data_IF_729211929344
#
_entry.id   IF_729211929344
#
_cell.length_a   1.000
_cell.length_b   1.000
_cell.length_c   1.000
_cell.angle_alpha   90.00
_cell.angle_beta   90.00
_cell.angle_gamma   90.00
#
_symmetry.space_group_name_H-M   'P 1'
#
loop_
_entity.id
_entity.type
_entity.pdbx_description
1 polymer ?
#
# COMPACT_ATOMS: atom_id res chain seq x y z
N UNK A 1 -18.06 18.13 -6.81
CA UNK A 1 -18.85 16.74 -6.93
C UNK A 1 -18.36 15.86 -5.81
N UNK A 2 -19.45 15.22 -5.19
CA UNK A 2 -18.64 14.31 -4.60
C UNK A 2 -18.86 13.09 -5.09
N UNK A 3 -18.11 12.39 -5.57
CA UNK A 3 -17.80 11.27 -5.94
C UNK A 3 -18.02 9.82 -4.98
N UNK A 4 -19.19 8.76 -6.24
CA UNK A 4 -19.33 7.62 -5.71
C UNK A 4 -18.14 6.94 -5.29
N UNK A 5 -18.22 5.36 -4.88
CA UNK A 5 -17.41 4.84 -4.82
C UNK A 5 -16.70 4.07 -6.07
N UNK A 6 -18.24 3.75 -6.66
CA UNK A 6 -18.00 3.54 -8.10
C UNK A 6 -17.50 4.24 -8.92
N UNK A 7 -17.80 5.66 -9.46
CA UNK A 7 -16.86 6.61 -9.89
C UNK A 7 -15.69 6.46 -9.28
N UNK A 8 -14.89 6.25 -8.16
CA UNK A 8 -13.13 5.72 -8.14
C UNK A 8 -12.83 4.55 -8.85
N UNK A 9 -14.05 3.76 -8.40
CA UNK A 9 -13.30 2.53 -8.68
C UNK A 9 -13.30 2.34 -10.15
N UNK A 10 -14.33 3.29 -11.00
CA UNK A 10 -14.20 3.59 -12.64
C UNK A 10 -12.64 4.07 -13.30
N UNK A 11 -12.32 5.22 -12.08
CA UNK A 11 -10.95 5.78 -12.36
C UNK A 11 -10.11 4.84 -11.92
N UNK A 12 -9.99 3.80 -11.01
CA UNK A 12 -8.89 2.97 -10.58
C UNK A 12 -9.04 1.74 -12.24
N UNK A 13 -9.85 1.75 -12.70
CA UNK A 13 -9.78 0.49 -13.49
C UNK A 13 -9.00 1.33 -14.70
N UNK A 14 -9.81 2.51 -15.02
CA UNK A 14 -8.90 3.14 -16.42
C UNK A 14 -7.16 3.73 -16.02
N UNK A 15 -7.19 3.57 -14.96
CA UNK A 15 -5.73 3.97 -14.80
C UNK A 15 -5.02 2.60 -14.63
N UNK A 16 -5.25 1.38 -13.93
CA UNK A 16 -4.72 0.24 -14.07
C UNK A 16 -4.53 -0.07 -15.88
N UNK A 17 -5.76 0.05 -16.30
CA UNK A 17 -5.90 -0.32 -18.02
C UNK A 17 -4.71 0.50 -19.12
N UNK A 18 -4.24 1.75 -18.10
CA UNK A 18 -3.43 2.95 -18.99
C UNK A 18 -1.91 2.08 -18.79
N UNK A 19 -1.77 2.09 -17.31
CA UNK A 19 -0.75 1.60 -16.13
C UNK A 19 -0.28 0.39 -16.38
N UNK A 20 -0.69 -0.91 -16.49
CA UNK A 20 -0.34 -2.23 -16.21
C UNK A 20 0.51 -2.62 -17.52
N UNK A 21 0.19 -2.57 -19.45
CA UNK A 21 0.65 -2.74 -20.02
C UNK A 21 1.92 -2.33 -20.07
N UNK A 22 2.40 -1.43 -19.59
CA UNK A 22 3.90 -1.14 -19.82
C UNK A 22 4.80 -1.49 -18.03
N UNK A 23 4.21 -1.90 -17.08
CA UNK A 23 4.34 -2.60 -16.31
C UNK A 23 4.93 -3.97 -16.75
N UNK A 24 3.71 -4.67 -17.51
CA UNK A 24 3.74 -6.22 -17.89
C UNK A 24 5.05 -6.49 -18.72
N UNK A 25 4.84 -5.50 -19.78
CA UNK A 25 6.25 -5.42 -20.56
C UNK A 25 7.71 -5.07 -19.95
N UNK A 26 7.89 -4.33 -18.82
CA UNK A 26 8.77 -3.98 -17.99
C UNK A 26 8.60 -5.50 -17.18
N UNK A 27 8.02 -6.02 -16.74
CA UNK A 27 8.35 -7.45 -15.91
C UNK A 27 8.62 -8.61 -17.07
N UNK A 28 7.95 -8.49 -18.32
CA UNK A 28 8.64 -9.50 -18.95
C UNK A 28 10.04 -9.14 -19.25
N UNK A 29 10.27 -8.30 -19.50
CA UNK A 29 11.98 -7.89 -20.33
C UNK A 29 12.93 -8.15 -19.11
N UNK A 30 12.48 -8.00 -17.69
CA UNK A 30 13.60 -8.26 -16.24
C UNK A 30 13.11 -9.68 -16.24
N UNK A 31 12.11 -10.16 -15.84
CA UNK A 31 12.22 -11.53 -15.06
C UNK A 31 12.67 -12.86 -15.66
N UNK A 32 13.67 -13.09 -15.29
CA UNK A 32 13.76 -15.32 -15.65
C UNK A 32 12.07 -15.70 -15.35
N UNK A 33 12.46 -16.69 -16.32
CA UNK A 33 11.15 -17.87 -16.83
C UNK A 33 10.85 -18.19 -15.13
N UNK A 34 11.64 -18.58 -14.37
CA UNK A 34 11.68 -18.71 -13.03
C UNK A 34 10.71 -18.04 -12.08
N UNK A 35 10.93 -16.46 -11.89
CA UNK A 35 10.45 -15.60 -11.90
C UNK A 35 8.83 -15.22 -12.08
N UNK A 36 9.07 -15.66 -13.50
CA UNK A 36 7.48 -15.34 -13.74
C UNK A 36 7.00 -16.96 -13.61
N UNK A 37 7.58 -17.69 -13.55
CA UNK A 37 6.67 -18.87 -12.81
C UNK A 37 5.87 -19.40 -11.26
N UNK A 38 6.84 -18.26 -10.72
CA UNK A 38 6.17 -18.27 -9.19
C UNK A 38 6.04 -16.82 -8.94
N UNK A 39 5.37 -15.81 -10.12
CA UNK A 39 5.07 -14.46 -9.37
C UNK A 39 4.15 -14.43 -9.08
N UNK A 40 3.47 -13.63 -8.32
CA UNK A 40 1.97 -13.34 -7.80
C UNK A 40 1.59 -11.92 -7.75
N UNK A 41 0.22 -11.54 -7.85
CA UNK A 41 -0.07 -9.98 -8.41
C UNK A 41 -0.89 -9.89 -9.83
N UNK A 42 -0.44 -8.75 -10.32
CA UNK A 42 -0.70 -6.92 -9.45
C UNK A 42 -1.76 -6.87 -8.22
N UNK A 43 -1.01 -6.13 -6.93
CA UNK A 43 -1.98 -6.13 -5.89
C UNK A 43 -2.78 -4.72 -6.21
N UNK A 44 -4.01 -4.77 -7.35
CA UNK A 44 -4.88 -3.87 -7.13
C UNK A 44 -5.89 -3.61 -6.21
N UNK A 45 -6.34 -2.45 -5.72
CA UNK A 45 -7.43 -2.35 -4.66
C UNK A 45 -8.75 -2.01 -5.32
N UNK A 46 -9.98 -1.86 -4.21
CA UNK A 46 -11.49 -1.62 -5.01
C UNK A 46 -11.86 -0.96 -3.84
N UNK A 47 -12.72 -0.08 -4.40
CA UNK A 47 -13.05 0.98 -2.94
C UNK A 47 -14.57 0.78 -2.43
N UNK A 48 -14.33 0.62 -1.26
CA UNK A 48 -16.01 0.46 -0.57
C UNK A 48 -16.78 1.80 -0.69
N UNK A 49 -18.23 1.40 -0.34
CA UNK A 49 -19.00 3.03 -0.20
C UNK A 49 -18.43 3.85 1.42
N UNK A 50 -18.44 2.32 2.04
CA UNK A 50 -18.56 3.08 3.35
C UNK A 50 -16.90 3.61 4.13
N UNK A 51 -16.10 3.71 2.63
CA UNK A 51 -14.81 4.32 2.93
C UNK A 51 -15.15 6.11 2.83
N UNK A 52 -16.08 6.22 1.53
CA UNK A 52 -16.21 8.28 1.66
C UNK A 52 -17.18 8.38 2.59
N UNK A 53 -17.33 7.27 3.69
CA UNK A 53 -18.64 8.14 4.62
C UNK A 53 -17.50 8.01 5.79
N UNK A 54 -16.34 7.02 5.75
CA UNK A 54 -15.38 7.24 6.74
C UNK A 54 -14.89 8.79 7.48
N UNK A 55 -15.04 8.86 8.71
CA UNK A 55 -14.99 9.65 9.50
C UNK A 55 -13.38 10.62 8.83
N UNK A 56 -12.22 9.38 8.62
CA UNK A 56 -11.04 9.91 8.07
C UNK A 56 -10.81 8.63 7.18
N UNK A 57 -10.22 9.66 6.25
CA UNK A 57 -9.66 8.26 5.22
C UNK A 57 -8.55 8.15 5.00
N UNK A 58 -8.17 6.89 5.45
CA UNK A 58 -7.03 6.28 5.71
C UNK A 58 -6.70 5.74 4.86
N UNK A 59 -5.09 5.07 3.73
CA UNK A 59 -4.83 4.53 3.12
C UNK A 59 -3.18 3.82 3.55
N UNK A 60 -3.52 2.59 3.61
CA UNK A 60 -2.17 1.38 3.94
C UNK A 60 -1.59 0.98 3.14
N UNK A 61 -0.21 1.45 3.48
CA UNK A 61 1.03 0.61 2.32
C UNK A 61 1.62 -0.11 2.61
N UNK A 62 1.39 -1.57 2.48
CA UNK A 62 2.95 -2.47 2.86
C UNK A 62 3.79 -2.85 2.20
N UNK A 63 4.23 -3.68 1.87
CA UNK A 63 5.20 -4.04 1.05
C UNK A 63 5.27 -5.10 -0.06
N UNK A 64 4.82 -6.46 -0.09
CA UNK A 64 4.51 -7.29 -1.53
C UNK A 64 2.94 -8.22 -0.96
N UNK A 65 3.15 -8.35 -2.00
CA UNK A 65 1.52 -9.40 -1.95
C UNK A 65 1.49 -10.80 -1.15
N UNK A 66 2.93 -11.13 -0.91
CA UNK A 66 3.19 -12.19 -0.12
C UNK A 66 2.25 -13.54 -0.37
N UNK A 67 1.69 -13.57 -1.85
CA UNK A 67 1.23 -14.81 -2.41
C UNK A 67 0.13 -14.65 -2.70
N UNK A 68 -0.72 -13.67 -3.36
CA UNK A 68 -2.13 -13.09 -3.27
C UNK A 68 -2.73 -13.69 -4.12
N UNK A 69 -2.49 -13.52 -5.57
CA UNK A 69 -2.78 -14.34 -6.83
C UNK A 69 -2.14 -14.53 -7.61
N UNK A 70 -1.55 -16.15 -8.21
CA UNK A 70 -0.42 -16.27 -9.55
C UNK A 70 -1.11 -15.48 -10.38
N UNK A 71 0.29 -14.76 -10.86
CA UNK A 71 0.17 -13.76 -11.99
C UNK A 71 0.23 -14.17 -13.49
N UNK A 72 -0.38 -14.22 -14.56
CA UNK A 72 -0.82 -14.75 -15.96
C UNK A 72 -0.63 -13.24 -16.38
N UNK A 73 0.62 -13.22 -16.79
CA UNK A 73 0.72 -12.20 -17.88
C UNK A 73 0.15 -12.10 -19.35
N UNK A 74 0.31 -13.83 -19.57
CA UNK A 74 -0.70 -14.21 -21.40
C UNK A 74 -2.28 -13.89 -20.88
N UNK A 75 -2.93 -13.70 -19.83
CA UNK A 75 -4.24 -13.16 -20.29
C UNK A 75 -4.43 -12.14 -20.22
N UNK A 76 -5.95 -12.54 -20.79
CA UNK A 76 -6.68 -10.83 -20.99
C UNK A 76 -6.44 -10.14 -20.04
N UNK A 77 -6.25 -8.78 -20.12
CA UNK A 77 -6.01 -7.69 -19.43
C UNK A 77 -7.07 -7.15 -18.52
N UNK A 78 -8.54 -7.27 -19.51
CA UNK A 78 -9.89 -6.89 -18.49
C UNK A 78 -10.26 -8.12 -18.15
N UNK A 79 -10.09 -9.29 -18.45
CA UNK A 79 -10.22 -10.69 -17.34
C UNK A 79 -9.20 -10.94 -16.49
N UNK A 80 -7.76 -10.32 -16.40
CA UNK A 80 -7.49 -11.16 -15.39
C UNK A 80 -7.54 -9.58 -14.10
N UNK A 81 -7.83 -8.80 -14.61
CA UNK A 81 -8.45 -7.37 -13.87
C UNK A 81 -9.63 -7.58 -12.70
N UNK A 82 -10.36 -8.31 -13.17
CA UNK A 82 -12.08 -8.85 -12.57
C UNK A 82 -11.26 -9.47 -11.32
N UNK A 83 -10.65 -10.43 -12.07
CA UNK A 83 -10.23 -11.88 -11.03
C UNK A 83 -9.64 -11.17 -9.73
N UNK A 84 -8.72 -10.18 -10.10
CA UNK A 84 -7.68 -9.37 -8.98
C UNK A 84 -8.65 -8.44 -8.39
N UNK A 85 -9.87 -8.24 -8.76
CA UNK A 85 -10.66 -6.69 -8.19
C UNK A 85 -11.73 -7.88 -7.07
N UNK A 86 -12.04 -9.59 -7.33
CA UNK A 86 -12.67 -10.20 -7.04
C UNK A 86 -12.10 -10.94 -6.14
N UNK A 87 -10.91 -11.41 -6.08
CA UNK A 87 -9.67 -11.32 -5.10
C UNK A 87 -9.78 -10.49 -4.07
N UNK A 88 -9.44 -9.30 -4.21
CA UNK A 88 -9.35 -8.06 -3.18
C UNK A 88 -11.01 -7.58 -2.75
N UNK A 89 -11.80 -8.36 -2.75
CA UNK A 89 -13.59 -7.93 -2.49
C UNK A 89 -13.67 -9.30 -1.44
N UNK A 90 -12.96 -10.31 -1.94
CA UNK A 90 -13.26 -11.86 -1.41
C UNK A 90 -12.45 -11.81 0.22
N UNK A 91 -11.28 -11.44 -0.26
CA UNK A 91 -10.45 -11.20 1.55
C UNK A 91 -10.80 -10.25 2.25
N UNK A 92 -11.10 -9.25 1.46
CA UNK A 92 -12.04 -7.83 2.41
C UNK A 92 -13.28 -8.12 3.16
N UNK A 93 -14.40 -8.95 2.48
CA UNK A 93 -15.49 -9.47 2.56
C UNK A 93 -15.22 -10.85 3.90
N UNK A 94 -14.06 -11.33 4.48
CA UNK A 94 -13.75 -12.40 5.32
C UNK A 94 -14.55 -12.09 6.63
N UNK A 95 -15.41 -12.54 7.17
CA UNK A 95 -15.63 -11.93 8.61
C UNK A 95 -14.81 -12.21 9.74
N UNK A 96 -13.42 -13.20 9.49
CA UNK A 96 -12.56 -13.14 10.51
C UNK A 96 -11.44 -13.05 10.38
N UNK A 97 -11.40 -12.23 11.93
CA UNK A 97 -10.10 -10.92 11.75
C UNK A 97 -8.91 -11.49 11.62
N UNK A 98 -8.10 -10.97 10.80
CA UNK A 98 -6.89 -11.78 10.60
C UNK A 98 -5.91 -11.40 11.61
N UNK A 99 -5.16 -12.22 12.40
CA UNK A 99 -4.41 -12.51 13.68
C UNK A 99 -2.98 -12.36 13.38
N UNK A 100 -2.67 -10.54 12.43
CA UNK A 100 -1.05 -10.44 12.36
C UNK A 100 -0.96 -8.95 12.95
N UNK A 101 0.20 -8.69 13.10
CA UNK A 101 0.46 -7.30 13.99
C UNK A 101 0.16 -6.19 13.13
N UNK A 102 0.27 -6.79 11.28
CA UNK A 102 -0.44 -5.47 10.71
C UNK A 102 -1.40 -5.42 10.62
N UNK A 103 -2.38 -6.38 10.47
CA UNK A 103 -3.93 -5.78 11.06
C UNK A 103 -4.10 -5.60 12.38
N UNK A 104 -3.40 -5.66 13.70
CA UNK A 104 -3.98 -4.65 14.34
C UNK A 104 -3.43 -3.70 14.63
N UNK A 105 -2.35 -3.02 13.89
CA UNK A 105 -1.93 -2.02 13.73
C UNK A 105 -2.72 -0.94 13.07
N UNK A 106 -3.54 -1.65 12.20
CA UNK A 106 -4.67 -1.11 10.83
C UNK A 106 -5.63 -0.28 11.92
N UNK A 107 -6.17 -1.98 12.30
CA UNK A 107 -7.13 -1.41 13.23
C UNK A 107 -7.51 -0.66 14.50
N UNK A 108 -6.27 -0.97 15.34
CA UNK A 108 -6.02 0.05 16.37
C UNK A 108 -5.96 1.59 16.09
N UNK A 109 -5.54 1.71 14.89
CA UNK A 109 -5.67 3.32 14.26
C UNK A 109 -6.43 3.47 14.05
N UNK A 110 -7.72 2.83 13.18
CA UNK A 110 -8.57 3.24 12.57
C UNK A 110 -9.69 3.36 13.98
N UNK A 111 -9.46 2.42 14.97
CA UNK A 111 -10.47 2.81 15.79
C UNK A 111 -10.54 4.12 16.76
N UNK A 112 -8.80 5.06 16.54
CA UNK A 112 -9.48 6.31 16.98
C UNK A 112 -10.31 7.01 16.00
N UNK A 113 -10.45 7.09 15.41
CA UNK A 113 -11.48 7.94 14.37
C UNK A 113 -12.98 6.97 14.49
N UNK A 114 -13.06 6.54 15.38
CA UNK A 114 -14.28 5.42 15.68
C UNK A 114 -15.17 4.53 14.61
N UNK A 115 -14.07 4.41 13.83
CA UNK A 115 -15.06 3.31 12.51
C UNK A 115 -14.92 1.96 13.00
N UNK A 116 -16.52 1.25 12.90
CA UNK A 116 -16.47 0.26 13.35
C UNK A 116 -16.00 -0.98 12.40
N UNK A 117 -16.13 -0.93 10.86
CA UNK A 117 -15.49 -1.89 9.59
C UNK A 117 -14.32 -1.74 9.27
N UNK A 118 -13.45 -2.11 9.74
CA UNK A 118 -11.50 -1.48 9.13
C UNK A 118 -11.67 -2.37 7.37
N UNK A 119 -12.55 -3.15 7.26
CA UNK A 119 -12.26 -3.87 5.80
C UNK A 119 -12.87 -3.04 4.80
N UNK A 120 -13.78 -2.05 5.23
CA UNK A 120 -14.63 -1.01 4.55
C UNK A 120 -14.42 0.56 4.32
N UNK A 121 -13.98 0.74 5.87
CA UNK A 121 -13.24 2.28 6.31
C UNK A 121 -12.08 2.57 6.11
N UNK A 122 -11.00 1.80 5.17
CA UNK A 122 -9.84 1.88 4.79
C UNK A 122 -9.44 1.34 3.74
N UNK A 123 -8.35 2.01 3.02
CA UNK A 123 -8.08 1.91 1.67
C UNK A 123 -6.65 0.51 1.51
N UNK A 124 -5.94 -0.10 1.32
CA UNK A 124 -4.70 -1.27 1.70
C UNK A 124 -4.44 -1.41 0.54
N UNK A 125 -3.14 -1.37 -0.20
CA UNK A 125 -1.89 -1.46 -0.90
C UNK A 125 -0.82 -1.72 -0.54
N UNK A 126 0.12 -1.93 -1.40
CA UNK A 126 1.50 -2.31 -1.11
C UNK A 126 2.58 -1.62 -1.99
N UNK A 127 4.06 -1.20 -1.55
CA UNK A 127 4.87 -0.43 -2.57
C UNK A 127 5.06 -1.46 -3.82
N UNK A 128 5.36 -2.58 -3.72
CA UNK A 128 5.64 -3.64 -4.53
C UNK A 128 4.43 -4.37 -4.73
N UNK A 129 3.98 -4.03 -6.29
CA UNK A 129 2.62 -4.81 -6.76
C UNK A 129 2.54 -6.07 -6.78
N UNK A 130 3.82 -6.92 -7.17
CA UNK A 130 3.95 -8.06 -6.97
C UNK A 130 4.90 -8.72 -6.44
N UNK A 131 4.87 -10.07 -5.81
CA UNK A 131 5.68 -10.73 -5.28
C UNK A 131 6.38 -11.86 -5.68
N UNK A 132 7.47 -12.59 -5.67
CA UNK A 132 8.44 -14.10 -6.35
C UNK A 132 8.35 -14.77 -4.69
N UNK A 133 7.59 -15.84 -5.16
CA UNK A 133 7.68 -17.16 -4.25
C UNK A 133 7.26 -16.15 -2.64
N UNK A 134 6.51 -15.86 -2.91
CA UNK A 134 5.75 -14.57 -1.48
C UNK A 134 6.73 -14.04 -0.68
N UNK A 135 8.31 -13.69 -1.41
CA UNK A 135 8.84 -12.44 -0.86
C UNK A 135 9.24 -11.46 -2.06
N UNK A 136 10.23 -10.53 -1.68
CA UNK A 136 10.07 -9.36 -2.62
C UNK A 136 10.81 -9.67 -3.93
N UNK A 137 10.62 -9.38 -4.74
CA UNK A 137 11.37 -9.46 -5.94
C UNK A 137 12.82 -9.08 -6.01
N UNK A 138 13.82 -9.68 -6.67
CA UNK A 138 15.10 -8.97 -6.87
C UNK A 138 16.24 -9.04 -7.84
N UNK A 139 17.20 -8.60 -7.99
CA UNK A 139 18.18 -8.20 -9.50
C UNK A 139 17.29 -7.46 -10.26
N UNK A 140 17.07 -7.18 -11.52
CA UNK A 140 16.68 -6.51 -12.27
C UNK A 140 15.15 -6.22 -12.36
N UNK A 141 14.63 -7.53 -12.34
CA UNK A 141 13.19 -7.10 -11.83
C UNK A 141 13.00 -6.17 -10.98
N UNK A 142 13.51 -6.39 -9.48
CA UNK A 142 13.18 -5.34 -8.74
C UNK A 142 13.30 -4.03 -9.17
N UNK A 143 14.41 -3.78 -9.29
CA UNK A 143 15.12 -2.43 -9.81
C UNK A 143 14.69 -1.68 -10.94
N UNK A 144 14.04 -2.42 -12.26
CA UNK A 144 13.65 -1.96 -13.36
C UNK A 144 11.62 -1.80 -12.87
N UNK A 145 11.43 -2.70 -12.14
CA UNK A 145 9.78 -2.33 -11.60
C UNK A 145 9.30 -1.09 -10.74
N UNK A 146 10.43 -0.93 -9.46
CA UNK A 146 9.79 -0.57 -8.30
C UNK A 146 9.56 1.06 -8.55
N UNK A 147 10.28 1.65 -9.49
CA UNK A 147 9.47 3.47 -9.59
C UNK A 147 8.14 3.06 -10.54
N UNK A 148 7.96 2.42 -11.83
CA UNK A 148 6.28 2.66 -11.92
C UNK A 148 5.47 1.66 -11.09
N UNK A 149 5.82 1.14 -9.85
CA UNK A 149 5.06 0.72 -9.09
C UNK A 149 4.54 2.09 -8.40
N UNK A 150 5.87 2.87 -7.66
CA UNK A 150 5.34 3.51 -6.80
C UNK A 150 4.37 4.89 -7.52
N UNK A 151 5.08 5.03 -8.91
CA UNK A 151 4.19 6.25 -9.76
C UNK A 151 2.94 5.66 -9.70
N UNK A 152 2.38 3.77 -10.00
CA UNK A 152 1.03 3.35 -9.81
C UNK A 152 0.15 3.94 -8.61
N UNK A 153 1.09 4.03 -7.48
CA UNK A 153 0.46 3.97 -5.55
C UNK A 153 0.25 5.70 -5.97
N UNK A 154 1.06 6.53 -6.22
CA UNK A 154 1.15 8.00 -6.46
C UNK A 154 0.01 8.48 -7.53
N UNK A 155 -0.15 7.73 -8.33
CA UNK A 155 -1.50 7.59 -9.26
C UNK A 155 -3.02 7.73 -8.56
N UNK A 156 -2.42 6.22 -7.71
CA UNK A 156 -3.79 5.42 -6.92
C UNK A 156 -4.51 6.72 -6.25
N UNK A 157 -3.41 7.34 -4.79
CA UNK A 157 -3.18 8.48 -3.96
C UNK A 157 -4.49 9.55 -4.47
N UNK A 158 -3.76 10.06 -5.90
CA UNK A 158 -4.18 11.29 -6.86
C UNK A 158 -5.69 11.44 -6.97
N UNK A 159 -6.02 9.85 -7.07
CA UNK A 159 -7.63 9.29 -7.41
C UNK A 159 -8.29 9.60 -6.37
N UNK A 160 -7.55 8.89 -5.29
CA UNK A 160 -8.70 8.10 -3.82
C UNK A 160 -8.72 9.74 -2.99
N UNK A 161 -7.66 10.24 -3.22
CA UNK A 161 -7.54 11.80 -1.76
C UNK A 161 -8.00 11.29 -0.61
N UNK A 162 -6.60 10.18 -0.31
CA UNK A 162 -7.29 9.90 1.23
C UNK A 162 -6.29 10.50 1.56
N UNK A 163 -6.92 11.43 3.64
CA UNK A 163 -6.45 12.40 4.05
C UNK A 163 -5.48 11.64 5.00
N UNK A 164 -5.40 10.54 4.86
CA UNK A 164 -3.71 9.98 5.79
C UNK A 164 -3.46 8.72 4.83
N UNK A 165 -1.91 8.90 4.39
CA UNK A 165 -1.51 7.95 4.58
C UNK A 165 -0.81 7.39 5.00
N UNK A 166 -0.09 5.48 5.42
CA UNK A 166 0.46 4.84 6.35
C UNK A 166 1.33 4.00 5.48
N UNK A 167 2.78 4.29 5.23
CA UNK A 167 3.87 3.52 4.86
C UNK A 167 4.08 2.66 6.01
N UNK A 168 3.85 1.20 5.66
CA UNK A 168 3.83 0.46 6.93
C UNK A 168 5.73 -0.24 6.58
N UNK A 169 6.46 0.19 6.34
CA UNK A 169 7.69 -0.29 6.02
C UNK A 169 9.20 1.03 5.70
N UNK A 170 9.88 0.44 6.84
CA UNK A 170 11.26 1.27 6.71
C UNK A 170 12.38 0.36 6.41
N UNK A 171 12.02 -0.29 5.59
CA UNK A 171 13.37 -1.67 4.83
C UNK A 171 13.87 -0.28 3.46
N UNK A 172 15.50 -0.96 4.50
CA UNK A 172 16.50 -0.38 3.32
C UNK A 172 16.19 -1.04 2.11
N UNK A 173 15.93 -1.66 1.39
CA UNK A 173 15.41 -2.04 0.12
C UNK A 173 14.50 -1.13 -0.54
N UNK A 174 13.03 -0.95 0.10
CA UNK A 174 12.31 -0.45 -0.41
C UNK A 174 12.62 1.56 0.00
N UNK A 175 13.12 1.57 0.83
CA UNK A 175 13.68 3.01 1.49
C UNK A 175 14.23 4.05 -0.27
N UNK A 176 15.35 3.34 -0.66
CA UNK A 176 16.61 3.63 -1.87
C UNK A 176 15.11 4.18 -2.66
N UNK A 177 14.18 3.49 -2.96
CA UNK A 177 13.34 3.49 -4.08
C UNK A 177 12.60 4.60 -4.05
N UNK A 178 11.72 4.90 -2.64
CA UNK A 178 10.87 6.01 -1.91
C UNK A 178 11.77 7.38 -1.75
N UNK A 179 12.76 7.37 -1.51
CA UNK A 179 13.69 8.78 -1.75
C UNK A 179 14.07 9.37 -2.55
N UNK A 180 14.03 8.50 -4.08
CA UNK A 180 14.27 8.94 -5.27
C UNK A 180 12.91 9.50 -5.63
N UNK A 181 12.19 8.36 -5.82
CA UNK A 181 10.82 8.95 -6.66
C UNK A 181 9.77 9.76 -5.97
N UNK A 182 10.06 9.90 -4.68
CA UNK A 182 9.19 10.70 -3.79
C UNK A 182 9.97 11.84 -3.83
N UNK A 183 11.27 12.85 -4.04
CA UNK A 183 12.10 13.33 -4.07
C UNK A 183 12.98 13.74 -3.19
N UNK A 184 13.13 13.01 -2.43
CA UNK A 184 13.74 13.24 -0.70
C UNK A 184 15.64 13.65 -1.62
N UNK A 185 15.88 12.34 -2.54
CA UNK A 185 17.06 13.38 -3.32
C UNK A 185 17.42 14.04 -4.27
N UNK A 186 16.49 14.86 -4.80
CA UNK A 186 16.49 16.08 -5.59
C UNK A 186 16.15 17.66 -4.90
N UNK A 187 15.29 16.89 -3.16
CA UNK A 187 15.35 18.03 -2.50
C UNK A 187 13.63 18.64 -2.20
N UNK A 188 12.63 17.60 -3.05
CA UNK A 188 11.49 17.92 -3.55
C UNK A 188 10.47 17.61 -2.28
N UNK A 189 10.99 16.39 -1.36
CA UNK A 189 10.55 15.82 -0.31
C UNK A 189 11.42 15.86 1.06
N UNK A 190 10.67 15.78 2.09
CA UNK A 190 11.57 16.16 3.44
C UNK A 190 10.98 14.44 4.11
N UNK A 191 11.56 14.03 4.86
CA UNK A 191 11.22 13.13 5.98
C UNK A 191 11.97 13.22 7.23
N UNK A 192 10.90 13.78 7.87
CA UNK A 192 11.02 13.92 9.51
C UNK A 192 11.11 13.07 10.48
N UNK A 193 12.06 12.76 11.10
CA UNK A 193 11.71 11.77 12.08
C UNK A 193 10.98 11.93 13.46
N UNK A 194 9.98 12.04 13.41
CA UNK A 194 8.98 12.17 14.64
C UNK A 194 9.28 11.23 16.06
N UNK A 195 9.70 9.99 15.82
CA UNK A 195 9.84 9.17 17.44
C UNK A 195 11.32 8.18 16.50
N UNK A 196 12.36 8.73 17.56
CA UNK A 196 13.47 7.67 16.51
C UNK A 196 13.05 6.62 15.76
N UNK A 197 13.11 6.18 14.95
CA UNK A 197 13.39 4.80 14.55
C UNK A 197 11.87 4.28 14.42
N UNK A 198 11.03 4.78 15.02
CA UNK A 198 9.59 4.72 14.74
C UNK A 198 8.50 5.20 14.29
N UNK A 199 8.69 6.29 14.05
CA UNK A 199 7.60 7.14 12.70
C UNK A 199 8.45 8.49 12.32
N UNK A 200 8.48 8.45 10.85
CA UNK A 200 8.56 9.38 10.30
C UNK A 200 7.64 10.09 9.33
N UNK A 201 7.79 11.41 9.27
CA UNK A 201 6.26 12.44 8.37
C UNK A 201 7.41 12.06 7.05
N UNK A 202 6.75 12.31 5.89
CA UNK A 202 7.05 13.16 4.54
C UNK A 202 6.15 14.25 4.26
N UNK A 203 7.17 15.18 3.73
CA UNK A 203 6.59 16.49 3.30
C UNK A 203 7.04 16.31 1.42
N UNK A 204 6.05 16.36 0.65
CA UNK A 204 5.81 16.14 -0.68
C UNK A 204 4.77 16.52 -1.61
N UNK A 205 4.69 17.18 -2.41
CA UNK A 205 3.75 17.64 -3.47
C UNK A 205 3.10 16.55 -4.09
N UNK A 206 3.86 15.49 -4.18
CA UNK A 206 3.01 14.57 -4.55
C UNK A 206 1.85 13.62 -3.75
N UNK A 207 2.51 14.12 -1.98
CA UNK A 207 1.73 12.99 -1.13
C UNK A 207 0.73 14.12 -0.73
N UNK A 208 -0.33 12.86 0.65
CA UNK A 208 -1.19 14.55 1.22
C UNK A 208 -0.32 14.70 2.50
N UNK A 209 -0.66 15.42 3.06
CA UNK A 209 -0.21 16.14 4.10
C UNK A 209 0.26 15.52 5.43
N UNK A 210 -0.72 14.58 5.60
CA UNK A 210 -0.74 13.57 6.64
C UNK A 210 0.21 11.90 5.98
N UNK A 211 1.30 12.14 5.42
CA UNK A 211 1.92 10.64 4.73
C UNK A 211 2.81 10.38 5.94
N UNK A 212 2.41 9.36 6.50
CA UNK A 212 3.23 8.73 7.97
C UNK A 212 4.00 7.73 7.62
N UNK A 213 5.44 7.52 7.90
CA UNK A 213 5.82 5.77 7.52
C UNK A 213 6.14 5.38 8.95
N UNK A 214 6.31 3.76 9.14
CA UNK A 214 6.50 3.14 9.89
C UNK A 214 7.56 1.89 9.76
N UNK A 215 8.14 1.66 10.38
CA UNK A 215 8.79 0.41 10.39
C UNK A 215 7.75 -0.79 10.08
N UNK A 216 7.57 -2.48 9.69
CA UNK A 216 6.99 -2.98 9.79
C UNK A 216 6.59 -4.03 10.68
N UNK A 217 5.18 -3.60 11.26
CA UNK A 217 4.55 -3.97 12.76
C UNK A 217 4.94 -5.22 13.27
N UNK A 218 5.37 -6.17 11.99
CA UNK A 218 6.63 -7.49 12.81
C UNK A 218 7.23 -7.19 13.89
N UNK A 219 7.98 -6.16 13.50
CA UNK A 219 9.32 -5.39 13.87
C UNK A 219 9.05 -5.10 15.22
N UNK A 220 7.85 -4.34 15.33
CA UNK A 220 7.55 -3.24 16.41
C UNK A 220 7.50 -4.22 18.02
N UNK A 221 7.58 -5.80 17.62
CA UNK A 221 7.44 -6.66 18.95
C UNK A 221 9.04 -6.84 19.43
N UNK A 222 9.86 -6.21 18.76
CA UNK A 222 11.12 -6.13 18.99
C UNK A 222 12.10 -6.96 20.67
N UNK A 223 10.62 -6.21 21.60
CA UNK A 223 11.07 -6.70 23.00
C UNK A 223 9.62 -7.75 23.49
N UNK A 224 9.22 -8.43 24.58
CA UNK A 224 8.15 -8.43 25.26
C UNK A 224 7.02 -7.41 25.52
N UNK A 225 6.17 -7.72 25.09
CA UNK A 225 5.01 -6.41 25.17
C UNK A 225 5.27 -4.63 24.43
N UNK A 226 6.39 -5.32 23.41
CA UNK A 226 6.56 -3.83 22.60
C UNK A 226 6.30 -3.29 21.74
N UNK A 227 5.30 -4.22 20.86
CA UNK A 227 4.08 -3.80 19.79
C UNK A 227 3.18 -3.22 20.59
N UNK A 228 2.47 -3.30 21.90
CA UNK A 228 1.21 -2.75 22.12
C UNK A 228 2.25 -1.29 22.78
N UNK A 229 3.29 -1.21 23.35
CA UNK A 229 3.37 0.72 23.56
C UNK A 229 3.95 0.85 22.65
N UNK A 230 4.87 0.39 21.90
CA UNK A 230 5.09 0.96 20.28
C UNK A 230 4.46 1.70 19.57
N UNK A 231 3.27 0.92 19.07
CA UNK A 231 2.16 1.07 18.02
C UNK A 231 1.56 2.39 18.89
N UNK A 232 0.86 2.22 20.16
CA UNK A 232 0.08 3.13 20.78
C UNK A 232 0.86 4.41 20.87
N UNK A 233 1.99 4.52 20.85
CA UNK A 233 2.79 5.61 20.91
C UNK A 233 2.98 6.49 19.62
N UNK A 234 3.34 5.49 18.75
CA UNK A 234 2.90 5.61 17.10
C UNK A 234 1.44 6.24 16.45
N UNK A 235 0.40 5.52 17.49
CA UNK A 235 -1.22 6.09 17.10
C UNK A 235 -1.02 6.87 17.31
N UNK A 236 -0.94 7.72 18.93
CA UNK A 236 -1.15 8.92 19.66
C UNK A 236 -0.47 9.74 18.19
N UNK A 237 1.14 9.46 18.45
CA UNK A 237 1.51 11.00 17.64
C UNK A 237 0.59 10.67 16.01
N UNK A 238 0.08 9.98 15.23
CA UNK A 238 -0.11 10.29 14.10
C UNK A 238 -1.72 10.97 14.52
N UNK A 239 -2.47 10.51 15.27
CA UNK A 239 -3.60 11.01 15.87
C UNK A 239 -3.88 12.53 16.56
N UNK A 240 -2.56 13.11 16.97
CA UNK A 240 -2.54 14.33 17.29
C UNK A 240 -2.04 15.29 16.00
N UNK A 241 -1.85 14.97 14.82
CA UNK A 241 -1.22 15.23 13.74
C UNK A 241 -2.44 15.46 12.83
N UNK A 242 -3.53 15.06 13.18
CA UNK A 242 -4.44 14.55 12.33
C UNK A 242 -6.20 14.58 12.59
N UNK A 243 -6.14 14.92 14.11
CA UNK A 243 -7.73 15.67 14.60
C UNK A 243 -7.59 17.01 14.83
#
# INVERSE_FOLDING_TARGET
>A
MSFSANDLNIQLRNLYFDRLPDLYKTIRTYASDEQLGDMHGPFLMDVQPEYLNARKKIMFVGMETHGWRKCDLNEDLPVFYEKLIQCHQEFMAQEKPINSPFWWFMRDLNAVYQESDLRKTVLWTNLSKIDVGKNRPVGDLYDNTMAGFIDLLLAEVDILKPEIVVIMTSSPNYQWHLNQNLGLTSGEALREELIPKLLYKWTSQKLPENTFQICHPNSLRFRKGGFKQNAETIIRNISEHTL
#
